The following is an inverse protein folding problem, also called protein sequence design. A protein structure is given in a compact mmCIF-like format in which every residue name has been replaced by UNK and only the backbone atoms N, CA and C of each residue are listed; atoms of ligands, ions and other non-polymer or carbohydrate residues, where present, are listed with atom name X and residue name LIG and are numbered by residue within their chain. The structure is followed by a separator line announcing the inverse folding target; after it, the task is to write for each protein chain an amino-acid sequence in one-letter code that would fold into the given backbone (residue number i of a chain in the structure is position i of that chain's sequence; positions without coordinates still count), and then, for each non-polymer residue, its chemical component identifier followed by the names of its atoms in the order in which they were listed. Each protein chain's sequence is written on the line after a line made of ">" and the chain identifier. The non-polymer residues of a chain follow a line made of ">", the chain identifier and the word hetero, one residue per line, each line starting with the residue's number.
data_IF_757951711934
#
_entry.id   IF_757951711934
#
_cell.length_a   1.000
_cell.length_b   1.000
_cell.length_c   1.000
_cell.angle_alpha   90.00
_cell.angle_beta   90.00
_cell.angle_gamma   90.00
#
_symmetry.space_group_name_H-M   'P 1'
#
loop_
_entity.id
_entity.type
_entity.pdbx_description
1 polymer ?
#
# COMPACT_ATOMS: atom_id res chain seq x y z
N UNK A 1 9.13 5.67 10.78
CA UNK A 1 10.33 5.80 11.97
C UNK A 1 10.83 5.03 12.82
N UNK A 2 10.28 3.68 12.92
CA UNK A 2 10.49 2.92 13.83
C UNK A 2 12.15 2.60 13.60
N UNK A 3 12.32 2.23 12.36
CA UNK A 3 13.49 1.40 11.62
C UNK A 3 14.66 2.13 11.90
N UNK A 4 14.71 3.72 12.11
CA UNK A 4 15.56 4.50 12.82
C UNK A 4 16.29 3.72 14.32
N UNK A 5 15.34 3.40 15.35
CA UNK A 5 15.90 2.76 16.28
C UNK A 5 16.21 1.09 16.05
N UNK A 6 15.79 0.70 14.91
CA UNK A 6 16.56 -0.66 14.82
C UNK A 6 17.59 -0.74 14.16
N UNK A 7 18.91 -1.00 14.68
CA UNK A 7 20.60 -0.74 13.88
C UNK A 7 21.14 -1.63 14.46
N UNK A 8 21.04 -2.76 15.03
CA UNK A 8 21.72 -3.76 15.76
C UNK A 8 22.64 -4.19 14.88
N UNK A 9 22.35 -5.00 13.43
CA UNK A 9 23.21 -5.43 12.61
C UNK A 9 23.10 -4.72 10.73
N UNK A 10 22.44 -3.69 10.91
CA UNK A 10 22.65 -2.82 9.87
C UNK A 10 22.69 -1.12 10.42
N UNK A 11 23.25 -0.48 9.43
CA UNK A 11 23.11 1.00 9.56
C UNK A 11 22.76 1.66 8.43
N UNK A 12 21.69 2.76 9.47
CA UNK A 12 21.03 4.01 7.91
C UNK A 12 22.46 4.55 7.31
N UNK A 13 22.36 4.35 5.90
CA UNK A 13 23.50 5.39 4.73
C UNK A 13 22.13 6.81 4.88
N UNK A 14 20.70 6.28 4.28
CA UNK A 14 19.81 7.19 4.01
C UNK A 14 18.77 6.82 3.72
N UNK A 15 17.70 7.91 3.95
CA UNK A 15 16.18 7.94 4.07
C UNK A 15 15.43 8.59 3.18
N UNK A 16 14.50 8.49 2.67
CA UNK A 16 13.38 9.32 1.49
C UNK A 16 12.45 9.45 2.08
N UNK A 17 11.38 10.97 2.32
CA UNK A 17 10.22 10.63 2.79
C UNK A 17 9.58 11.04 1.02
N UNK A 18 8.18 10.12 0.80
CA UNK A 18 7.79 10.25 -0.50
C UNK A 18 6.29 10.51 -0.02
N UNK A 19 5.70 11.94 0.01
CA UNK A 19 4.44 12.29 0.28
C UNK A 19 3.44 11.35 -0.17
N UNK A 20 2.68 11.31 0.71
CA UNK A 20 1.36 10.38 0.66
C UNK A 20 0.47 10.99 -0.64
N UNK A 21 0.34 11.67 -1.15
CA UNK A 21 -0.65 11.89 -2.25
C UNK A 21 -0.38 10.61 -3.61
N UNK A 22 1.36 10.68 -3.67
CA UNK A 22 1.31 9.52 -4.51
C UNK A 22 0.61 8.20 -4.90
N UNK A 23 0.64 7.75 -2.95
CA UNK A 23 -0.02 6.12 -2.88
C UNK A 23 -1.27 6.27 -2.50
N UNK A 24 -2.04 7.78 -2.41
CA UNK A 24 -3.59 7.95 -2.38
C UNK A 24 -3.73 7.84 -3.86
N UNK A 25 -3.14 8.32 -5.33
CA UNK A 25 -3.21 7.96 -6.35
C UNK A 25 -3.15 6.69 -6.94
N UNK A 26 -2.34 6.32 -6.53
CA UNK A 26 -1.82 4.66 -6.85
C UNK A 26 -3.61 3.93 -6.64
N UNK A 27 -3.70 4.03 -5.36
CA UNK A 27 -5.15 3.72 -4.92
C UNK A 27 -6.37 3.96 -5.37
N UNK A 28 -6.53 5.01 -5.92
CA UNK A 28 -7.64 5.64 -6.33
C UNK A 28 -7.21 5.13 -8.18
N UNK A 29 -6.40 5.01 -8.48
CA UNK A 29 -5.97 4.49 -10.12
C UNK A 29 -6.34 2.85 -10.30
N UNK A 30 -5.78 2.53 -8.76
CA UNK A 30 -6.79 0.95 -8.83
C UNK A 30 -7.74 0.62 -8.63
N UNK A 31 -8.58 1.56 -8.01
CA UNK A 31 -9.85 1.39 -7.67
C UNK A 31 -10.62 1.63 -8.97
N UNK A 32 -10.17 2.22 -9.41
CA UNK A 32 -11.02 2.78 -10.92
C UNK A 32 -11.00 2.10 -11.99
N UNK A 33 -9.30 1.48 -12.01
CA UNK A 33 -9.46 -0.09 -12.96
C UNK A 33 -10.20 -1.19 -12.78
N UNK A 34 -9.99 -1.34 -11.02
CA UNK A 34 -10.86 -2.64 -11.10
C UNK A 34 -12.81 -2.35 -11.12
N UNK A 35 -13.12 -1.25 -10.92
CA UNK A 35 -14.59 -0.67 -10.90
C UNK A 35 -14.58 -1.40 -12.64
N UNK A 36 -13.39 -0.64 -13.37
CA UNK A 36 -14.25 -0.83 -15.03
C UNK A 36 -13.89 -2.24 -15.54
N UNK A 37 -13.33 -2.81 -14.82
CA UNK A 37 -12.80 -4.29 -15.43
C UNK A 37 -13.66 -5.57 -14.27
N UNK A 38 -14.74 -4.83 -14.04
CA UNK A 38 -15.43 -5.89 -12.78
C UNK A 38 -16.23 -7.24 -13.29
N UNK A 39 -16.26 -6.99 -14.83
CA UNK A 39 -17.26 -8.59 -15.31
C UNK A 39 -15.86 -9.70 -15.66
N UNK A 40 -14.53 -9.06 -16.43
CA UNK A 40 -13.25 -9.81 -16.15
C UNK A 40 -12.66 -10.25 -14.51
N UNK A 41 -13.15 -9.34 -13.72
CA UNK A 41 -12.59 -9.06 -12.22
C UNK A 41 -13.24 -10.86 -11.61
N UNK A 42 -15.07 -10.75 -11.67
CA UNK A 42 -15.75 -11.65 -11.29
C UNK A 42 -15.07 -13.39 -11.24
N UNK A 43 -14.64 -13.80 -12.51
CA UNK A 43 -14.40 -14.97 -12.36
C UNK A 43 -12.92 -15.49 -11.64
N UNK A 44 -12.03 -14.23 -11.50
CA UNK A 44 -11.03 -14.65 -10.63
C UNK A 44 -11.17 -14.72 -9.05
N UNK A 45 -12.26 -13.39 -9.03
CA UNK A 45 -12.45 -13.77 -7.37
C UNK A 45 -13.13 -15.13 -6.98
N UNK A 46 -14.49 -15.38 -7.89
CA UNK A 46 -14.85 -16.80 -7.51
C UNK A 46 -13.60 -17.96 -7.60
N UNK A 47 -12.69 -18.38 -8.69
CA UNK A 47 -12.10 -19.22 -8.27
C UNK A 47 -10.82 -18.98 -7.23
N UNK A 48 -10.61 -17.52 -6.82
CA UNK A 48 -9.57 -17.51 -5.90
C UNK A 48 -10.58 -18.02 -4.42
N UNK A 49 -11.71 -16.77 -4.30
CA UNK A 49 -12.20 -16.84 -2.78
C UNK A 49 -13.53 -17.48 -2.94
N UNK A 50 -14.05 -18.62 -3.70
CA UNK A 50 -15.19 -19.37 -3.91
C UNK A 50 -16.43 -18.29 -4.15
N UNK A 51 -17.61 -19.09 -5.47
CA UNK A 51 -18.85 -18.31 -5.56
C UNK A 51 -19.39 -17.82 -4.40
N UNK A 52 -19.42 -18.03 -3.21
CA UNK A 52 -20.47 -17.53 -2.17
C UNK A 52 -19.14 -16.84 -1.37
N UNK A 53 -18.00 -16.26 -1.67
CA UNK A 53 -17.47 -15.13 -0.94
C UNK A 53 -17.17 -14.46 -2.07
N UNK A 54 -16.71 -14.54 -3.30
CA UNK A 54 -16.48 -13.55 -4.35
C UNK A 54 -17.02 -11.78 -4.42
N UNK A 55 -18.32 -11.55 -4.10
CA UNK A 55 -18.57 -10.75 -3.66
C UNK A 55 -18.50 -10.05 -2.98
N UNK A 56 -18.07 -10.73 -1.73
CA UNK A 56 -17.76 -9.82 -0.35
C UNK A 56 -16.31 -9.96 -0.31
N UNK A 57 -15.97 -10.57 -1.01
CA UNK A 57 -13.74 -10.09 -1.43
C UNK A 57 -13.87 -8.98 -2.47
N UNK A 58 -14.30 -8.77 -3.75
CA UNK A 58 -14.91 -7.78 -4.19
C UNK A 58 -14.78 -6.61 -3.61
N UNK A 59 -15.91 -6.51 -2.45
CA UNK A 59 -16.20 -5.41 -1.74
C UNK A 59 -14.78 -5.12 -0.90
N UNK A 60 -14.31 -5.94 -0.40
CA UNK A 60 -13.10 -5.67 0.36
C UNK A 60 -11.79 -5.16 -0.17
N UNK A 61 -11.61 -5.73 -1.31
CA UNK A 61 -10.71 -5.09 -2.39
C UNK A 61 -11.52 -3.56 -2.59
N UNK A 62 -11.98 -3.51 -3.17
CA UNK A 62 -12.73 -1.48 -2.97
C UNK A 62 -12.13 -0.86 -1.96
N UNK A 63 -13.08 -1.38 -0.59
CA UNK A 63 -13.20 -0.97 0.57
C UNK A 63 -11.86 -0.96 1.16
N UNK A 64 -10.76 -1.59 0.86
CA UNK A 64 -9.12 -1.31 0.95
C UNK A 64 -8.78 0.03 0.59
N UNK A 65 -8.57 -0.33 -1.27
CA UNK A 65 -8.64 0.88 -2.16
C UNK A 65 -8.82 2.12 -1.69
N UNK A 66 -9.92 1.98 -1.12
CA UNK A 66 -10.86 3.52 -1.23
C UNK A 66 -10.06 4.26 0.54
N UNK A 67 -9.70 3.33 1.33
CA UNK A 67 -9.30 2.93 3.01
C UNK A 67 -7.70 4.00 2.81
N UNK A 68 -7.14 3.15 1.85
CA UNK A 68 -5.79 3.55 1.49
C UNK A 68 -5.47 4.82 1.13
N UNK A 69 -6.82 5.00 -0.15
CA UNK A 69 -6.99 6.21 -0.98
C UNK A 69 -7.06 7.79 0.12
N UNK A 70 -8.13 7.77 1.11
CA UNK A 70 -7.91 8.63 2.14
C UNK A 70 -7.03 8.57 2.70
N UNK A 71 -6.54 7.44 3.35
CA UNK A 71 -5.47 7.92 4.53
C UNK A 71 -4.37 8.25 3.99
N UNK A 72 -3.73 8.46 2.94
CA UNK A 72 -2.65 8.44 2.39
C UNK A 72 -2.85 9.78 1.40
N UNK A 73 -4.28 10.26 1.00
CA UNK A 73 -4.31 12.03 0.78
C UNK A 73 -4.61 12.84 1.75
N UNK A 74 -4.86 12.25 3.17
CA UNK A 74 -5.21 12.79 4.21
C UNK A 74 -4.30 14.15 4.46
N UNK A 75 -4.58 15.28 5.18
CA UNK A 75 -3.93 16.87 4.97
C UNK A 75 -2.51 16.80 4.00
N UNK A 76 -3.42 16.34 2.09
CA UNK A 76 -2.30 16.69 1.35
C UNK A 76 -1.14 15.75 1.55
N UNK A 77 -1.05 14.64 2.09
CA UNK A 77 -0.23 13.53 1.73
C UNK A 77 0.77 13.60 2.94
N UNK A 78 0.88 14.58 4.37
CA UNK A 78 1.91 15.07 4.94
C UNK A 78 1.74 14.54 6.21
N UNK A 79 0.39 13.41 6.71
CA UNK A 79 0.30 12.57 7.90
C UNK A 79 0.86 11.34 7.43
N UNK A 80 0.66 10.21 6.50
CA UNK A 80 0.68 9.26 6.32
C UNK A 80 1.69 9.41 4.41
N UNK A 81 3.00 8.37 5.18
CA UNK A 81 3.95 9.03 3.71
C UNK A 81 4.06 7.07 3.48
N UNK A 82 5.16 7.57 2.27
CA UNK A 82 6.12 6.09 2.32
C UNK A 82 7.91 6.34 2.26
N UNK A 83 8.23 5.74 3.21
CA UNK A 83 9.50 5.94 3.74
C UNK A 83 10.64 4.98 2.79
N UNK A 84 11.40 5.29 2.26
CA UNK A 84 12.89 4.33 1.54
C UNK A 84 14.01 4.77 2.86
N UNK A 85 13.79 3.32 3.00
CA UNK A 85 15.54 3.63 4.25
C UNK A 85 16.52 3.16 3.27
N UNK A 86 17.66 3.25 2.66
CA UNK A 86 19.12 2.88 2.39
C UNK A 86 19.97 2.27 3.81
N UNK A 87 20.41 0.78 4.05
CA UNK A 87 21.21 0.73 4.44
C UNK A 87 22.42 -0.21 4.44
N UNK A 88 23.65 0.04 5.07
CA UNK A 88 24.08 -1.01 4.78
C UNK A 88 24.79 -1.99 6.11
N UNK A 89 25.46 -3.04 6.02
CA UNK A 89 25.45 -3.87 6.82
C UNK A 89 26.73 -3.26 8.13
N UNK A 90 26.37 -3.41 9.14
CA UNK A 90 27.56 -2.90 10.60
C UNK A 90 28.37 -4.02 10.54
N UNK A 91 30.00 -3.15 9.97
CA UNK A 91 30.91 -3.83 10.52
C UNK A 91 31.01 -4.34 11.70
N UNK A 92 31.24 -5.30 11.76
CA UNK A 92 31.42 -6.06 13.78
C UNK A 92 33.04 -5.38 13.95
N UNK A 93 33.49 -5.01 14.80
CA UNK A 93 34.54 -4.31 15.72
C UNK A 93 35.44 -5.90 15.74
#
# INVERSE_FOLDING_TARGET
>A
MMLFFMQDDVSIVNHWLVNGKHYAQTSEEWLKRMDQNLSSIAPIMQSTYGKDSAVKWTVYWRTFFIAVAELFGYNDGEEWMVVHFLFKKKLSA
#
